data_IF_597856449256
#
_entry.id   IF_597856449256
#
_cell.length_a   1.000
_cell.length_b   1.000
_cell.length_c   1.000
_cell.angle_alpha   90.00
_cell.angle_beta   90.00
_cell.angle_gamma   90.00
#
_symmetry.space_group_name_H-M   'P 1'
#
loop_
_entity.id
_entity.type
_entity.pdbx_description
1 polymer ?
#
# COMPACT_ATOMS: atom_id res chain seq x y z
N UNK A 1 27.62 -1.44 9.12
CA UNK A 1 26.27 -1.24 8.51
C UNK A 1 25.32 -2.19 7.95
N UNK A 2 24.22 -2.61 8.91
CA UNK A 2 23.42 -3.68 8.24
C UNK A 2 22.17 -3.22 7.33
N UNK A 3 22.60 -2.86 5.88
CA UNK A 3 21.85 -2.37 5.27
C UNK A 3 20.33 -3.19 5.07
N UNK A 4 18.79 -2.62 5.31
CA UNK A 4 17.91 -3.06 4.90
C UNK A 4 17.15 -2.99 3.75
N UNK A 5 17.59 -4.29 3.01
CA UNK A 5 16.51 -4.37 1.91
C UNK A 5 15.12 -4.26 1.73
N UNK A 6 15.00 -3.39 0.54
CA UNK A 6 13.88 -2.99 0.25
C UNK A 6 13.46 -3.98 -0.99
N UNK A 7 12.23 -5.06 -0.19
CA UNK A 7 11.39 -5.91 -1.77
C UNK A 7 10.13 -4.99 -2.26
N UNK A 8 10.03 -4.77 -3.59
CA UNK A 8 9.40 -3.51 -3.80
C UNK A 8 8.57 -4.60 -4.82
N UNK A 9 7.10 -5.10 -4.96
CA UNK A 9 6.65 -5.77 -5.50
C UNK A 9 6.09 -5.11 -6.78
N UNK A 10 6.72 -5.94 -7.59
CA UNK A 10 5.85 -5.42 -9.49
C UNK A 10 4.65 -5.86 -9.16
N UNK A 11 4.00 -5.07 -10.10
CA UNK A 11 2.16 -5.45 -10.26
C UNK A 11 2.07 -7.21 -10.96
N UNK A 12 2.83 -8.07 -11.04
CA UNK A 12 2.64 -9.21 -11.58
C UNK A 12 3.21 -10.42 -10.16
N UNK A 13 2.92 -10.30 -9.18
CA UNK A 13 3.14 -11.46 -8.00
C UNK A 13 1.97 -12.18 -7.89
N UNK A 14 1.36 -12.57 -8.95
CA UNK A 14 -0.03 -13.23 -8.95
C UNK A 14 0.38 -15.11 -8.67
N UNK A 15 -0.36 -15.35 -7.60
CA UNK A 15 -0.19 -16.60 -7.50
C UNK A 15 -0.21 -17.59 -6.09
N UNK A 16 -1.63 -17.29 -5.24
CA UNK A 16 -1.61 -18.31 -4.55
C UNK A 16 -0.93 -18.89 -3.60
N UNK A 17 0.34 -18.61 -2.91
CA UNK A 17 0.68 -18.33 -2.27
C UNK A 17 2.28 -17.69 -2.17
N UNK A 18 2.05 -16.48 -1.42
CA UNK A 18 2.24 -15.06 -0.71
C UNK A 18 4.20 -15.28 -0.79
N UNK A 19 4.63 -14.56 -1.92
CA UNK A 19 6.33 -14.33 -2.56
C UNK A 19 6.41 -13.61 -0.80
N UNK A 20 5.60 -13.27 -0.03
CA UNK A 20 6.02 -12.51 1.76
C UNK A 20 6.07 -13.66 2.48
N UNK A 21 5.42 -15.00 2.29
CA UNK A 21 6.13 -15.97 3.59
C UNK A 21 7.19 -16.88 3.41
N UNK A 22 8.15 -16.09 2.63
CA UNK A 22 9.74 -16.27 2.61
C UNK A 22 10.70 -15.21 2.84
N UNK A 23 9.66 -13.68 2.99
CA UNK A 23 10.42 -12.63 3.47
C UNK A 23 9.87 -12.58 4.84
N UNK A 24 9.04 -13.36 5.76
CA UNK A 24 8.34 -13.17 6.97
C UNK A 24 9.85 -13.75 8.08
N UNK A 25 9.75 -12.69 9.07
CA UNK A 25 11.12 -12.68 9.87
C UNK A 25 12.53 -12.45 9.57
N UNK A 26 12.69 -11.70 8.11
CA UNK A 26 13.44 -11.20 7.80
C UNK A 26 14.22 -9.80 7.98
N UNK A 27 14.64 -9.57 7.81
CA UNK A 27 14.86 -7.70 7.96
C UNK A 27 14.40 -6.61 6.64
N UNK A 28 13.83 -7.45 5.83
CA UNK A 28 13.12 -6.84 4.59
C UNK A 28 12.11 -6.09 4.72
N UNK A 29 12.73 -5.12 4.00
CA UNK A 29 11.06 -3.93 3.92
C UNK A 29 9.84 -4.43 3.05
N UNK A 30 9.05 -4.87 3.27
CA UNK A 30 7.56 -4.76 1.88
C UNK A 30 7.36 -3.40 1.49
N UNK A 31 8.05 -3.29 0.81
CA UNK A 31 7.30 -1.99 -0.03
C UNK A 31 6.67 -1.88 -1.63
N UNK A 32 5.23 -1.10 -1.06
CA UNK A 32 3.95 -1.11 -2.29
C UNK A 32 3.72 0.08 -2.37
N UNK A 33 3.77 0.32 -3.62
CA UNK A 33 3.17 1.82 -4.52
C UNK A 33 1.62 1.25 -4.81
N UNK A 34 0.63 2.24 -4.10
CA UNK A 34 -0.93 1.93 -4.60
C UNK A 34 -0.50 2.76 -5.86
N UNK A 35 -1.96 2.25 -7.11
CA UNK A 35 -2.18 2.90 -7.69
C UNK A 35 -1.89 4.09 -7.69
N UNK A 36 -1.71 5.16 -8.83
CA UNK A 36 -2.56 6.79 -8.42
C UNK A 36 -3.63 6.88 -8.77
N UNK A 37 -4.22 6.42 -9.75
CA UNK A 37 -5.23 6.62 -9.94
C UNK A 37 -6.51 6.64 -8.50
N UNK A 38 -5.42 5.82 -7.52
CA UNK A 38 -6.95 6.06 -6.34
C UNK A 38 -7.03 7.15 -6.10
N UNK A 39 -5.93 8.51 -6.58
CA UNK A 39 -6.23 9.91 -5.79
C UNK A 39 -6.54 10.45 -6.94
N UNK A 40 -6.01 10.46 -7.96
CA UNK A 40 -5.58 11.12 -9.20
C UNK A 40 -7.09 10.91 -10.25
N UNK A 41 -7.75 9.82 -10.23
CA UNK A 41 -8.57 9.35 -11.25
C UNK A 41 -9.49 10.72 -11.23
N UNK A 42 -10.37 11.24 -12.36
CA UNK A 42 -11.51 12.04 -12.25
C UNK A 42 -12.84 11.01 -11.19
N UNK A 43 -13.48 12.35 -10.64
CA UNK A 43 -15.05 11.50 -10.22
C UNK A 43 -14.35 11.61 -8.80
N UNK A 44 -16.11 11.64 -7.72
CA UNK A 44 -15.42 11.17 -6.45
C UNK A 44 -14.42 10.39 -6.00
N UNK A 45 -13.90 10.26 -4.77
CA UNK A 45 -13.45 9.07 -4.16
C UNK A 45 -13.74 7.67 -4.13
N UNK A 46 -13.24 7.08 -4.82
CA UNK A 46 -14.00 5.37 -4.05
C UNK A 46 -13.14 4.62 -2.76
N UNK A 47 -14.03 5.41 -1.34
CA UNK A 47 -13.34 4.80 -0.33
C UNK A 47 -12.98 3.21 -0.80
N UNK A 48 -14.25 2.47 -0.76
CA UNK A 48 -14.19 0.99 -0.92
C UNK A 48 -13.32 0.60 -1.44
N UNK A 49 -12.50 1.04 -3.14
CA UNK A 49 -11.68 0.39 -4.24
C UNK A 49 -10.29 0.84 -3.17
N UNK A 50 -9.99 1.78 -2.65
CA UNK A 50 -8.80 2.45 -1.67
C UNK A 50 -9.08 1.43 -0.52
N UNK A 51 -9.93 1.03 0.44
CA UNK A 51 -9.84 -0.02 1.25
C UNK A 51 -9.11 -1.06 0.96
N UNK A 52 -10.14 -2.06 -0.24
CA UNK A 52 -10.03 -3.12 -0.84
C UNK A 52 -8.18 -3.37 -0.91
N UNK A 53 -7.67 -1.57 -1.63
CA UNK A 53 -6.86 -2.04 -2.02
C UNK A 53 -5.26 -2.28 -0.79
N UNK A 54 -5.62 -1.44 -0.08
CA UNK A 54 -4.72 -1.04 1.06
C UNK A 54 -5.00 -2.56 1.70
N UNK A 55 -6.29 -3.25 2.23
CA UNK A 55 -6.31 -4.40 2.48
C UNK A 55 -5.43 -5.45 2.02
N UNK A 56 -5.50 -5.50 0.63
CA UNK A 56 -4.63 -6.56 -0.25
C UNK A 56 -3.02 -6.42 0.01
N UNK A 57 -2.65 -5.30 0.32
CA UNK A 57 -1.23 -4.65 0.69
C UNK A 57 -0.83 -4.80 2.13
N UNK A 58 -1.57 -5.07 2.45
CA UNK A 58 -1.95 -5.11 4.19
C UNK A 58 -1.45 -6.91 4.56
N UNK A 59 -2.20 -7.57 4.04
CA UNK A 59 -2.27 -8.79 4.29
C UNK A 59 -1.32 -9.62 2.80
N UNK A 60 -0.70 -9.07 1.76
CA UNK A 60 0.47 -9.51 1.08
C UNK A 60 1.92 -9.37 2.79
N UNK A 61 1.63 -8.00 3.35
CA UNK A 61 2.71 -7.52 3.98
C UNK A 61 2.69 -8.59 5.29
N UNK A 62 2.02 -9.39 5.75
CA UNK A 62 1.78 -9.29 6.85
C UNK A 62 2.65 -10.78 7.16
N UNK A 63 3.56 -10.25 8.86
CA UNK A 63 4.74 -10.89 9.07
C UNK A 63 5.94 -9.97 8.80
N UNK A 64 5.81 -9.18 8.20
CA UNK A 64 6.78 -8.31 7.33
C UNK A 64 6.60 -7.24 7.66
N UNK A 65 8.41 -6.05 7.53
CA UNK A 65 8.13 -4.58 7.78
C UNK A 65 7.36 -4.24 6.66
N UNK A 66 6.21 -3.17 6.77
CA UNK A 66 5.99 -2.82 5.69
C UNK A 66 5.97 -1.15 5.40
N UNK A 67 6.16 -0.87 4.18
CA UNK A 67 6.61 0.51 3.97
C UNK A 67 5.35 0.77 2.76
N UNK A 68 4.62 1.94 2.61
CA UNK A 68 3.91 2.04 1.42
C UNK A 68 4.14 3.69 1.41
N UNK A 69 4.12 3.85 -0.03
CA UNK A 69 4.60 5.39 -0.76
C UNK A 69 3.47 5.63 -1.72
N UNK A 70 2.70 6.44 -1.24
CA UNK A 70 2.62 7.49 -2.87
C UNK A 70 3.37 8.05 -3.65
N UNK A 71 3.11 7.71 -5.01
CA UNK A 71 3.80 8.29 -6.01
C UNK A 71 3.28 8.29 -7.47
N UNK A 72 3.41 9.60 -8.13
CA UNK A 72 2.77 10.15 -9.19
C UNK A 72 1.20 10.68 -9.16
N UNK A 73 1.48 10.87 -8.31
CA UNK A 73 -0.10 12.38 -7.91
C UNK A 73 -0.20 13.46 -8.11
N UNK A 74 -0.29 13.48 -9.77
CA UNK A 74 -0.09 14.68 -10.54
C UNK A 74 -1.37 15.23 -10.32
N UNK A 75 -2.35 15.01 -9.90
CA UNK A 75 -3.41 15.87 -9.56
C UNK A 75 -4.26 15.32 -8.58
N UNK A 76 -4.76 16.48 -7.63
CA UNK A 76 -5.90 16.38 -6.49
C UNK A 76 -7.06 17.15 -7.13
N UNK A 77 -7.24 17.75 -7.89
CA UNK A 77 -7.88 18.79 -8.72
C UNK A 77 -8.33 19.91 -7.51
N UNK A 78 -6.93 20.22 -6.90
CA UNK A 78 -7.20 21.69 -6.12
C UNK A 78 -7.98 21.70 -4.67
N UNK A 79 -8.31 20.03 -4.45
CA UNK A 79 -9.11 19.38 -3.39
C UNK A 79 -8.18 18.76 -2.69
N UNK A 80 -7.84 19.79 -1.34
CA UNK A 80 -6.88 19.27 -0.39
C UNK A 80 -7.78 18.06 0.67
N UNK A 81 -8.85 18.08 0.43
CA UNK A 81 -9.67 17.22 1.56
C UNK A 81 -9.49 15.68 0.50
N UNK A 82 -9.33 16.05 -0.20
CA UNK A 82 -9.34 14.20 -1.40
C UNK A 82 -8.04 13.64 -0.57
N UNK A 83 -6.85 14.68 -0.59
CA UNK A 83 -5.88 13.65 0.03
C UNK A 83 -5.75 13.61 0.93
N UNK A 84 -6.29 14.23 1.87
CA UNK A 84 -6.49 13.88 3.61
C UNK A 84 -7.45 12.65 3.70
N UNK A 85 -8.35 12.51 3.31
CA UNK A 85 -9.63 11.27 2.72
C UNK A 85 -8.71 10.26 2.44
N UNK A 86 -7.84 9.92 1.50
CA UNK A 86 -7.11 8.93 1.33
C UNK A 86 -6.35 9.13 1.63
N UNK A 87 -5.15 9.44 2.80
CA UNK A 87 -3.82 9.17 3.66
C UNK A 87 -5.14 8.28 4.84
N UNK A 88 -6.29 9.27 5.68
CA UNK A 88 -7.13 8.99 6.20
C UNK A 88 -7.73 7.29 6.46
N UNK A 89 -8.07 7.20 5.14
CA UNK A 89 -8.55 5.66 4.60
C UNK A 89 -7.48 4.54 4.51
N UNK A 90 -6.06 5.20 3.98
CA UNK A 90 -5.01 4.18 4.12
C UNK A 90 -4.40 3.91 5.71
N UNK A 91 -4.46 4.74 6.34
CA UNK A 91 -4.53 4.60 7.95
C UNK A 91 -5.28 3.71 8.66
N UNK A 92 -6.57 3.78 8.41
CA UNK A 92 -7.50 3.12 8.47
C UNK A 92 -7.66 1.76 8.35
N UNK A 93 -7.18 1.44 7.00
CA UNK A 93 -6.18 -0.13 6.78
C UNK A 93 -5.24 -0.74 7.04
N UNK A 94 -4.79 -0.22 7.35
CA UNK A 94 -3.48 -0.87 7.85
C UNK A 94 -3.83 -0.63 9.62
N UNK A 95 -4.38 -0.09 10.25
CA UNK A 95 -4.26 -0.54 11.68
C UNK A 95 -5.15 -1.44 11.33
N UNK A 96 -6.30 -1.67 10.83
CA UNK A 96 -6.95 -2.66 10.66
C UNK A 96 -6.81 -3.98 10.04
N UNK A 97 -5.88 -3.98 9.29
CA UNK A 97 -5.30 -5.75 8.65
C UNK A 97 -3.87 -5.65 8.59
N UNK A 98 -3.05 -4.51 8.55
CA UNK A 98 -1.68 -4.85 8.99
C UNK A 98 -1.11 -5.71 10.61
N UNK A 99 -0.47 -6.84 10.19
CA UNK A 99 -0.19 -7.92 11.26
C UNK A 99 1.56 -8.13 11.10
N UNK A 100 2.22 -7.24 11.93
CA UNK A 100 3.99 -7.17 11.56
C UNK A 100 4.05 -8.31 12.17
#
# INVERSE_FOLDING_TARGET
>A
MSGTTIFSRPSGCCGRRTGCDYLRGTRVVYYSKPRAEFVTGDGPLDDAAITASFKGICEAASGCLLEIAQREVGTIFGDLERGRRYVRLAREAVDAFWRP
#
